data_IF_605105337034
#
_entry.id   IF_605105337034
#
_cell.length_a   1.000
_cell.length_b   1.000
_cell.length_c   1.000
_cell.angle_alpha   90.00
_cell.angle_beta   90.00
_cell.angle_gamma   90.00
#
_symmetry.space_group_name_H-M   'P 1'
#
loop_
_entity.id
_entity.type
_entity.pdbx_description
1 polymer ?
#
# COMPACT_ATOMS: atom_id res chain seq x y z
N UNK A 1 -0.60 -1.37 28.87
CA UNK A 1 -2.43 -1.62 29.17
C UNK A 1 -2.86 -2.40 28.32
N UNK A 2 -2.99 -3.72 28.90
CA UNK A 2 -3.95 -4.61 28.09
C UNK A 2 -5.70 -4.64 28.58
N UNK A 3 -6.17 -3.71 28.44
CA UNK A 3 -7.59 -3.15 28.24
C UNK A 3 -8.25 -4.14 27.45
N UNK A 4 -9.53 -4.12 27.40
CA UNK A 4 -10.20 -4.75 26.69
C UNK A 4 -9.99 -4.17 25.07
N UNK A 5 -10.04 -3.14 25.34
CA UNK A 5 -9.75 -2.09 23.50
C UNK A 5 -8.16 -2.30 23.03
N UNK A 6 -7.43 -2.67 23.81
CA UNK A 6 -6.43 -3.07 22.96
C UNK A 6 -5.62 -4.94 23.35
N UNK A 7 -6.61 -5.28 23.48
CA UNK A 7 -6.53 -6.97 23.01
C UNK A 7 -5.71 -7.25 21.86
N UNK A 8 -4.79 -6.39 21.01
CA UNK A 8 -3.66 -6.90 20.07
C UNK A 8 -2.68 -5.86 20.02
N UNK A 9 -1.81 -5.88 21.00
CA UNK A 9 -0.66 -4.92 20.82
C UNK A 9 -0.10 -5.43 20.35
N UNK A 10 0.11 -6.85 19.36
CA UNK A 10 0.96 -7.26 18.79
C UNK A 10 0.75 -6.81 17.28
N UNK A 11 -0.48 -6.59 16.87
CA UNK A 11 -0.65 -6.25 15.99
C UNK A 11 -0.37 -4.97 15.21
N UNK A 12 -0.97 -3.88 16.66
CA UNK A 12 -0.06 -2.35 16.38
C UNK A 12 1.74 -2.54 16.45
N UNK A 13 2.12 -3.34 17.08
CA UNK A 13 3.64 -3.31 17.36
C UNK A 13 4.21 -3.86 15.44
N UNK A 14 3.56 -4.99 15.05
CA UNK A 14 4.13 -5.31 14.00
C UNK A 14 3.69 -4.45 12.70
N UNK A 15 2.74 -3.69 12.92
CA UNK A 15 2.33 -2.52 11.81
C UNK A 15 3.40 -1.08 12.20
N UNK A 16 4.01 -1.22 13.15
CA UNK A 16 5.46 -0.38 13.43
C UNK A 16 6.80 -0.22 13.18
N UNK A 17 6.70 -1.83 13.45
CA UNK A 17 7.61 -2.29 12.95
C UNK A 17 8.09 -2.86 11.48
N UNK A 18 7.06 -2.87 10.72
CA UNK A 18 6.56 -3.13 9.68
C UNK A 18 6.87 -1.81 8.33
N UNK A 19 6.37 -0.46 8.90
CA UNK A 19 6.58 0.64 8.40
C UNK A 19 7.56 1.39 8.80
N UNK A 20 7.98 1.62 10.04
CA UNK A 20 9.44 2.11 10.57
C UNK A 20 10.79 1.57 10.91
N UNK A 21 10.78 0.10 10.91
CA UNK A 21 11.86 -1.08 11.26
C UNK A 21 11.30 -1.34 13.13
N UNK A 22 11.86 -2.26 13.52
CA UNK A 22 11.78 -2.42 14.69
C UNK A 22 12.22 -1.33 15.92
N UNK A 23 11.51 -1.11 16.93
CA UNK A 23 12.37 0.40 18.07
C UNK A 23 13.37 -0.23 18.49
N UNK A 24 14.51 0.64 18.86
CA UNK A 24 15.54 -0.09 19.36
C UNK A 24 15.23 0.66 21.19
N UNK A 25 14.38 0.78 21.42
CA UNK A 25 13.83 1.15 22.78
C UNK A 25 12.45 2.59 23.50
N UNK A 26 12.30 2.36 24.20
CA UNK A 26 11.11 3.08 24.54
C UNK A 26 10.69 4.28 23.61
N UNK A 27 12.15 5.33 23.67
CA UNK A 27 12.06 6.47 22.99
C UNK A 27 11.68 6.58 21.54
N UNK A 28 12.25 5.57 21.01
CA UNK A 28 12.04 5.61 19.54
C UNK A 28 10.86 4.64 19.48
N UNK A 29 10.69 3.78 19.97
CA UNK A 29 9.24 3.12 19.78
C UNK A 29 7.77 4.25 19.86
N UNK A 30 8.31 4.98 21.56
CA UNK A 30 7.01 6.19 20.89
C UNK A 30 7.28 7.62 20.14
N UNK A 31 8.30 7.56 19.80
CA UNK A 31 8.53 8.37 18.47
C UNK A 31 7.88 7.95 16.66
N UNK A 32 7.92 6.45 16.66
CA UNK A 32 7.46 5.66 15.69
C UNK A 32 5.88 5.79 16.06
N UNK A 33 5.54 5.45 17.32
CA UNK A 33 4.20 5.51 17.49
C UNK A 33 3.34 6.71 17.11
N UNK A 34 3.86 7.80 17.44
CA UNK A 34 3.16 9.10 17.06
C UNK A 34 3.34 9.34 15.69
N UNK A 35 4.51 8.76 14.69
CA UNK A 35 4.44 8.60 13.12
C UNK A 35 3.34 7.87 12.44
N UNK A 36 3.09 7.14 13.10
CA UNK A 36 1.73 5.93 12.75
C UNK A 36 0.42 6.87 12.96
N UNK A 37 0.66 7.73 14.44
CA UNK A 37 -0.62 8.12 14.79
C UNK A 37 -0.87 9.45 13.87
N UNK A 38 -0.14 10.34 13.50
CA UNK A 38 -0.23 11.40 12.29
C UNK A 38 -0.53 10.81 10.92
N UNK A 39 -0.28 9.63 10.55
CA UNK A 39 -0.67 9.00 9.14
C UNK A 39 -1.98 8.22 9.32
N UNK A 40 -2.52 7.60 10.11
CA UNK A 40 -3.46 7.01 10.08
C UNK A 40 -5.18 8.09 10.32
N UNK A 41 -4.31 9.26 11.34
CA UNK A 41 -5.62 10.24 11.60
C UNK A 41 -5.63 10.57 10.00
N UNK A 42 -4.50 11.51 9.77
CA UNK A 42 -4.61 11.78 8.31
C UNK A 42 -4.73 11.15 7.26
N UNK A 43 -5.00 9.84 7.00
CA UNK A 43 -5.27 9.47 6.06
C UNK A 43 -6.91 9.26 6.33
N UNK A 44 -7.20 8.88 7.68
CA UNK A 44 -8.80 9.04 7.75
C UNK A 44 -9.97 10.05 7.61
N UNK A 45 -9.05 11.08 8.06
CA UNK A 45 -9.65 12.47 7.40
C UNK A 45 -9.81 12.71 5.56
N UNK A 46 -8.51 12.24 5.40
CA UNK A 46 -8.29 12.88 3.72
C UNK A 46 -9.47 11.53 3.27
N UNK A 47 -9.05 10.37 3.73
CA UNK A 47 -10.51 9.39 3.06
C UNK A 47 -12.14 9.80 3.22
N UNK A 48 -12.46 10.56 4.07
CA UNK A 48 -13.78 11.81 4.31
C UNK A 48 -13.78 12.99 3.39
N UNK A 49 -13.09 13.74 3.16
CA UNK A 49 -12.79 14.42 2.39
C UNK A 49 -12.61 14.37 0.87
N UNK A 50 -11.85 12.60 0.43
CA UNK A 50 -12.04 12.26 -0.95
C UNK A 50 -13.63 12.22 -1.40
N UNK A 51 -14.54 11.41 -0.41
CA UNK A 51 -16.01 11.23 -0.89
C UNK A 51 -17.00 12.41 -0.26
N UNK A 52 -16.24 13.64 0.00
CA UNK A 52 -16.96 14.67 0.42
C UNK A 52 -18.58 14.76 -0.32
N UNK A 53 -19.77 15.02 0.30
CA UNK A 53 -21.02 15.19 -0.61
C UNK A 53 -21.52 14.09 -1.43
N UNK A 54 -20.23 12.78 -1.81
CA UNK A 54 -20.87 11.80 -2.21
C UNK A 54 -21.42 11.00 -1.51
N UNK A 55 -20.77 10.23 -0.43
CA UNK A 55 -21.05 9.59 0.70
C UNK A 55 -20.99 9.77 2.00
N UNK A 56 -20.09 10.88 2.14
CA UNK A 56 -19.48 11.33 3.17
C UNK A 56 -19.59 12.70 3.78
N UNK A 57 -20.14 12.99 4.84
CA UNK A 57 -20.95 14.75 4.95
C UNK A 57 -20.28 14.70 6.57
N UNK A 58 -19.44 14.67 7.30
CA UNK A 58 -18.80 14.38 8.13
C UNK A 58 -17.90 13.27 8.98
N UNK A 59 -16.80 13.61 10.35
CA UNK A 59 -16.46 12.81 11.19
C UNK A 59 -16.99 13.06 12.35
N UNK A 60 -17.56 11.71 12.94
CA UNK A 60 -17.50 11.78 14.96
C UNK A 60 -16.38 11.32 15.12
N UNK A 61 -15.41 12.00 16.21
CA UNK A 61 -14.20 11.29 16.73
C UNK A 61 -14.70 10.75 18.23
N UNK A 62 -14.59 9.64 18.07
CA UNK A 62 -14.37 8.91 19.36
C UNK A 62 -13.22 9.39 20.41
N UNK A 63 -13.44 10.04 21.21
CA UNK A 63 -12.79 10.71 22.53
C UNK A 63 -11.43 11.45 21.82
N UNK A 64 -11.59 12.19 22.06
CA UNK A 64 -10.51 13.72 21.79
C UNK A 64 -9.40 13.62 23.01
N UNK A 65 -9.74 13.07 24.23
CA UNK A 65 -8.77 13.14 25.29
C UNK A 65 -9.27 11.91 26.54
N UNK A 66 -8.47 11.66 27.30
CA UNK A 66 -7.89 10.94 28.37
C UNK A 66 -8.69 11.19 29.16
N UNK A 67 -9.24 10.13 30.11
CA UNK A 67 -9.56 10.77 31.28
C UNK A 67 -8.58 10.39 32.33
N UNK A 68 -7.75 9.77 32.45
CA UNK A 68 -6.63 9.56 32.66
C UNK A 68 -5.32 9.13 31.93
N UNK A 69 -3.96 9.19 32.49
CA UNK A 69 -2.69 8.84 31.70
C UNK A 69 -2.87 7.43 31.01
N UNK A 70 -2.97 7.44 30.09
CA UNK A 70 -2.79 6.36 29.28
C UNK A 70 -2.23 6.29 27.83
N UNK A 71 -2.20 5.21 27.33
CA UNK A 71 -1.57 5.23 25.87
C UNK A 71 -2.73 4.91 24.75
N UNK A 72 -3.31 5.81 24.23
CA UNK A 72 -4.55 5.23 24.00
C UNK A 72 -4.78 6.56 22.22
N UNK A 73 -5.13 6.37 21.44
CA UNK A 73 -5.55 7.15 20.10
C UNK A 73 -5.99 8.81 20.03
N UNK A 74 -6.01 8.96 21.19
CA UNK A 74 -6.90 10.68 21.42
C UNK A 74 -6.20 11.85 21.08
N UNK A 75 -6.35 12.83 20.39
CA UNK A 75 -5.56 14.06 19.26
C UNK A 75 -5.38 14.97 20.89
N UNK A 76 -5.68 14.80 22.40
CA UNK A 76 -4.53 15.26 23.16
C UNK A 76 -4.54 14.13 24.37
N UNK A 77 -3.62 14.29 24.74
CA UNK A 77 -3.06 13.53 26.22
C UNK A 77 -3.96 13.51 27.35
N UNK A 78 -3.70 13.45 28.42
CA UNK A 78 -4.71 13.66 29.91
C UNK A 78 -3.85 14.95 30.04
N UNK A 79 -2.64 15.50 29.85
CA UNK A 79 -1.53 16.27 30.33
C UNK A 79 -2.09 17.28 29.26
N UNK A 80 -2.86 17.53 28.23
CA UNK A 80 -3.28 18.58 26.81
C UNK A 80 -2.17 18.72 26.07
N UNK A 81 -1.22 17.83 25.93
CA UNK A 81 -0.13 18.04 25.29
C UNK A 81 -0.81 17.21 24.05
N UNK A 82 -0.06 17.77 22.74
CA UNK A 82 -1.04 17.42 21.23
C UNK A 82 0.00 16.50 20.84
N UNK A 83 -0.67 14.99 20.25
CA UNK A 83 -0.41 13.73 19.87
C UNK A 83 0.02 13.87 18.44
N UNK A 84 0.39 13.05 18.04
CA UNK A 84 0.48 12.47 16.46
C UNK A 84 -1.13 13.01 15.94
N UNK A 85 -2.14 12.03 16.50
CA UNK A 85 -3.16 12.13 16.40
C UNK A 85 -4.07 13.68 15.72
N UNK A 86 -3.35 14.34 16.95
CA UNK A 86 -4.27 16.07 16.47
C UNK A 86 -3.02 16.62 15.15
N UNK A 87 -2.21 16.54 14.85
CA UNK A 87 -1.09 17.11 13.79
C UNK A 87 -1.60 16.23 12.43
N UNK A 88 -1.67 15.25 12.60
CA UNK A 88 -2.49 14.47 11.13
C UNK A 88 -3.41 14.99 11.07
N UNK A 89 -5.35 15.13 11.97
CA UNK A 89 -5.68 15.57 11.60
C UNK A 89 -6.08 16.76 10.77
N UNK A 90 -5.50 17.82 12.24
CA UNK A 90 -4.89 19.10 12.05
C UNK A 90 -4.09 19.51 10.25
N UNK A 91 -3.33 18.20 9.59
CA UNK A 91 -3.00 18.46 8.58
C UNK A 91 -4.30 18.36 7.24
N UNK A 92 -4.92 17.07 7.21
CA UNK A 92 -5.90 17.05 6.53
C UNK A 92 -6.94 17.94 6.46
N UNK A 93 -7.34 18.86 7.52
CA UNK A 93 -8.50 19.37 8.14
C UNK A 93 -8.03 20.71 7.73
N UNK A 94 -7.01 21.56 6.65
CA UNK A 94 -6.69 22.44 6.16
C UNK A 94 -7.70 22.89 5.17
N UNK A 95 -8.52 23.81 4.99
CA UNK A 95 -9.61 24.42 4.73
C UNK A 95 -9.39 24.51 2.65
N UNK A 96 -8.28 24.14 2.51
CA UNK A 96 -7.90 24.07 0.89
C UNK A 96 -6.64 22.86 1.15
N UNK A 97 -7.09 21.84 1.00
CA UNK A 97 -6.04 20.43 0.68
C UNK A 97 -5.99 19.79 -0.32
N UNK A 98 -4.65 19.56 -0.49
CA UNK A 98 -4.36 18.15 -1.56
C UNK A 98 -4.37 17.20 -0.71
N UNK A 99 -4.92 15.95 -1.40
CA UNK A 99 -4.80 14.37 -1.04
C UNK A 99 -4.78 13.35 -1.99
N UNK A 100 -4.15 12.32 -1.38
CA UNK A 100 -3.80 11.40 -2.40
C UNK A 100 -5.11 9.87 -2.13
N UNK A 101 -5.13 9.62 -2.71
CA UNK A 101 -6.07 8.38 -2.50
C UNK A 101 -5.57 7.50 -3.28
N UNK A 102 -4.84 6.11 -1.99
CA UNK A 102 -3.54 5.17 -2.81
C UNK A 102 -4.65 3.92 -3.05
N UNK A 103 -5.96 4.29 -3.30
CA UNK A 103 -6.68 3.02 -4.26
C UNK A 103 -7.02 2.92 -5.15
N UNK A 104 -6.98 4.64 -6.09
CA UNK A 104 -7.43 5.11 -7.11
C UNK A 104 -6.30 5.45 -7.88
N UNK A 105 -4.73 6.26 -6.76
CA UNK A 105 -3.94 6.67 -7.30
C UNK A 105 -4.31 7.78 -8.00
N UNK A 106 -5.41 8.45 -7.28
CA UNK A 106 -5.90 10.03 -7.86
C UNK A 106 -5.54 11.12 -6.67
N UNK A 107 -5.03 12.39 -7.46
CA UNK A 107 -4.26 13.27 -6.73
C UNK A 107 -5.81 14.55 -6.79
N UNK A 108 -6.11 14.55 -5.73
CA UNK A 108 -7.48 15.23 -5.38
C UNK A 108 -6.98 16.46 -4.74
N UNK A 109 -8.11 17.93 -4.80
CA UNK A 109 -8.07 19.38 -4.17
C UNK A 109 -9.36 19.04 -3.60
N UNK A 110 -9.46 19.28 -2.23
CA UNK A 110 -10.55 19.34 -1.35
C UNK A 110 -10.51 20.87 -0.71
N UNK A 111 -11.84 21.50 -0.89
CA UNK A 111 -11.98 22.72 -0.52
C UNK A 111 -13.01 22.81 -0.29
N UNK A 112 -13.40 23.24 1.46
CA UNK A 112 -13.87 22.84 2.21
C UNK A 112 -14.37 24.39 2.83
N UNK A 113 -13.92 25.68 2.09
CA UNK A 113 -14.12 26.86 1.93
C UNK A 113 -15.34 27.40 1.22
N UNK A 114 -15.90 28.77 1.74
CA UNK A 114 -17.04 29.31 0.60
C UNK A 114 -16.45 29.94 -0.48
N UNK A 115 -15.50 29.71 -1.01
CA UNK A 115 -14.84 30.18 -1.96
C UNK A 115 -14.38 29.57 -3.30
N UNK A 116 -14.33 30.04 -4.28
CA UNK A 116 -14.29 29.04 -5.41
C UNK A 116 -12.37 29.99 -5.91
N UNK A 117 -11.62 28.86 -5.92
CA UNK A 117 -10.73 29.04 -6.31
C UNK A 117 -9.98 28.77 -7.86
N UNK A 118 -9.67 29.81 -8.99
CA UNK A 118 -9.23 29.98 -10.05
C UNK A 118 -7.82 29.68 -9.89
N UNK A 119 -7.17 29.18 -11.05
CA UNK A 119 -5.86 28.37 -11.04
C UNK A 119 -4.82 27.85 -10.09
N UNK A 120 -5.19 27.02 -9.42
CA UNK A 120 -4.67 26.78 -8.37
C UNK A 120 -3.63 25.44 -9.18
N UNK A 121 -2.66 25.31 -8.86
CA UNK A 121 -1.19 24.54 -9.31
C UNK A 121 -1.35 23.49 -8.59
N UNK A 122 -2.00 22.53 -8.75
CA UNK A 122 -2.05 20.97 -7.69
C UNK A 122 -0.47 20.59 -7.97
N UNK A 123 0.40 20.12 -7.23
CA UNK A 123 1.95 19.41 -7.69
C UNK A 123 1.88 18.05 -6.82
N UNK A 124 2.19 17.65 -7.15
CA UNK A 124 3.18 16.16 -6.33
C UNK A 124 4.57 15.60 -6.73
N UNK A 125 4.87 15.78 -5.78
CA UNK A 125 6.59 15.00 -6.38
C UNK A 125 6.70 13.33 -5.48
N UNK A 126 7.70 12.83 -6.10
CA UNK A 126 7.45 11.57 -5.59
C UNK A 126 8.91 11.13 -5.48
N UNK A 127 9.24 10.83 -4.33
CA UNK A 127 10.47 10.45 -3.74
C UNK A 127 10.98 8.70 -3.66
N UNK A 128 11.85 8.31 -3.57
CA UNK A 128 12.45 7.23 -3.14
C UNK A 128 12.67 7.13 -1.95
N UNK A 129 12.98 5.61 -1.23
CA UNK A 129 13.54 5.78 0.03
C UNK A 129 14.49 6.34 0.74
N UNK A 130 15.66 6.45 -0.59
CA UNK A 130 16.59 7.65 -0.26
C UNK A 130 16.35 9.05 -0.62
N UNK A 131 14.98 9.82 -0.44
CA UNK A 131 14.73 10.77 -0.77
C UNK A 131 15.30 11.85 -2.13
N UNK A 132 15.82 10.73 -3.09
CA UNK A 132 15.84 11.11 -4.25
C UNK A 132 14.57 11.20 -5.32
N UNK A 133 14.04 12.63 -5.72
CA UNK A 133 12.86 12.86 -6.53
C UNK A 133 13.03 11.73 -7.56
N UNK A 134 11.48 10.92 -8.09
CA UNK A 134 11.41 10.32 -9.28
C UNK A 134 10.65 10.93 -10.08
N UNK A 135 11.17 11.42 -10.80
CA UNK A 135 10.74 12.43 -11.73
C UNK A 135 9.59 12.25 -12.83
N UNK A 136 9.45 10.57 -12.82
CA UNK A 136 8.03 9.83 -13.77
C UNK A 136 7.17 9.71 -13.05
N UNK A 137 7.25 10.26 -11.62
CA UNK A 137 6.00 9.72 -11.53
C UNK A 137 5.45 11.35 -10.68
N UNK A 138 6.56 12.16 -10.52
CA UNK A 138 5.82 13.98 -10.34
C UNK A 138 5.29 14.59 -11.56
N UNK A 139 3.74 15.00 -11.03
CA UNK A 139 3.32 15.46 -11.62
C UNK A 139 2.99 16.84 -11.06
N UNK A 140 2.16 17.55 -12.05
CA UNK A 140 1.32 18.63 -11.93
C UNK A 140 0.50 19.30 -12.75
N UNK A 141 -0.72 19.91 -12.46
CA UNK A 141 -1.62 20.46 -13.04
C UNK A 141 -2.34 21.78 -12.82
N UNK A 142 -2.74 22.83 -13.26
CA UNK A 142 -3.62 24.06 -12.59
C UNK A 142 -5.38 23.43 -12.83
N UNK A 143 -5.53 23.67 -12.16
CA UNK A 143 -7.28 23.56 -11.83
C UNK A 143 -8.05 24.25 -11.15
N UNK A 144 -9.23 24.22 -11.20
CA UNK A 144 -10.22 25.23 -10.78
C UNK A 144 -11.09 24.20 -9.97
N UNK A 145 -11.48 24.86 -8.42
CA UNK A 145 -11.91 24.49 -7.59
C UNK A 145 -13.23 25.29 -7.31
N UNK A 146 -14.28 24.47 -6.82
CA UNK A 146 -14.97 25.07 -6.69
C UNK A 146 -15.54 24.92 -5.36
N UNK A 147 -16.07 25.60 -4.48
CA UNK A 147 -16.50 26.11 -3.00
C UNK A 147 -17.14 24.84 -3.02
N UNK A 148 -16.59 24.04 -1.06
CA UNK A 148 -17.28 23.23 -0.44
C UNK A 148 -17.24 22.14 -1.57
N UNK A 149 -16.18 21.44 -2.31
CA UNK A 149 -15.98 20.18 -3.06
C UNK A 149 -14.98 19.60 -3.35
N UNK A 150 -15.00 18.32 -3.71
CA UNK A 150 -13.60 17.74 -4.00
C UNK A 150 -13.30 17.40 -5.37
N UNK A 151 -12.50 18.09 -6.41
CA UNK A 151 -12.11 17.69 -7.62
C UNK A 151 -10.79 16.87 -7.59
N UNK A 152 -11.12 15.84 -8.45
CA UNK A 152 -9.67 15.24 -9.15
C UNK A 152 -9.10 16.25 -9.83
N UNK A 153 -7.43 16.13 -9.46
CA UNK A 153 -6.47 16.69 -10.55
C UNK A 153 -6.15 16.06 -11.58
N UNK A 154 -5.53 14.79 -11.17
CA UNK A 154 -4.94 13.70 -11.77
C UNK A 154 -4.57 12.43 -11.30
N UNK A 155 -4.28 11.38 -12.05
CA UNK A 155 -3.91 10.41 -11.48
C UNK A 155 -2.34 10.10 -11.94
N UNK A 156 -1.81 9.34 -10.87
CA UNK A 156 -0.22 9.17 -10.77
C UNK A 156 -0.42 7.65 -11.01
N UNK A 157 0.47 7.29 -12.27
CA UNK A 157 0.14 5.93 -12.82
C UNK A 157 1.88 4.80 -12.69
N UNK A 158 1.92 4.54 -11.74
CA UNK A 158 2.85 4.00 -10.47
C UNK A 158 3.51 2.70 -11.10
N UNK A 159 2.70 2.36 -12.13
CA UNK A 159 2.85 0.84 -13.14
C UNK A 159 3.20 1.88 -14.21
N UNK A 160 3.48 2.24 -14.70
CA UNK A 160 4.05 3.05 -16.28
C UNK A 160 5.80 2.90 -16.40
N UNK A 161 6.41 2.83 -15.29
CA UNK A 161 7.87 2.48 -15.62
C UNK A 161 7.96 0.75 -14.73
N UNK A 162 7.24 0.30 -14.49
CA UNK A 162 7.19 -0.99 -14.03
C UNK A 162 6.18 -1.65 -15.01
N UNK A 163 6.60 -1.94 -15.91
CA UNK A 163 5.30 -2.87 -17.04
C UNK A 163 5.25 -4.22 -16.37
N UNK A 164 4.34 -4.67 -16.57
CA UNK A 164 3.80 -5.99 -16.27
C UNK A 164 4.55 -6.98 -17.30
N UNK A 165 5.80 -7.30 -17.27
CA UNK A 165 6.29 -8.10 -17.79
C UNK A 165 5.77 -9.66 -18.18
N UNK A 166 4.93 -10.14 -17.61
CA UNK A 166 4.29 -11.34 -16.94
C UNK A 166 3.11 -11.27 -18.01
N UNK A 167 3.05 -10.38 -18.54
CA UNK A 167 1.03 -9.70 -19.18
C UNK A 167 1.26 -10.71 -20.01
N UNK A 168 0.17 -11.96 -20.43
CA UNK A 168 -0.08 -12.84 -21.39
C UNK A 168 1.20 -13.67 -21.98
N UNK A 169 1.90 -13.30 -21.11
CA UNK A 169 3.65 -14.43 -21.38
C UNK A 169 3.21 -15.97 -21.15
N UNK A 170 4.23 -16.80 -21.58
CA UNK A 170 4.16 -18.55 -21.24
C UNK A 170 4.03 -18.38 -19.60
N UNK A 171 3.24 -19.38 -20.03
CA UNK A 171 3.16 -20.12 -18.17
C UNK A 171 3.46 -21.64 -18.11
N UNK A 172 4.36 -22.10 -17.46
CA UNK A 172 4.08 -23.28 -17.22
C UNK A 172 4.28 -23.45 -15.31
N UNK A 173 3.87 -24.40 -15.20
CA UNK A 173 3.01 -25.15 -13.55
C UNK A 173 3.33 -26.68 -13.50
N UNK A 174 3.43 -26.84 -12.21
CA UNK A 174 3.83 -28.08 -11.40
C UNK A 174 2.40 -29.22 -11.43
N UNK A 175 1.61 -28.27 -11.81
CA UNK A 175 -0.20 -29.30 -11.92
C UNK A 175 -0.90 -28.22 -12.11
N UNK A 176 -2.37 -28.69 -11.99
CA UNK A 176 -3.42 -27.74 -12.29
C UNK A 176 -4.80 -28.84 -11.89
N UNK A 177 -5.51 -27.94 -11.01
CA UNK A 177 -6.74 -28.38 -10.59
C UNK A 177 -7.47 -27.57 -11.22
N UNK A 178 -8.11 -26.29 -11.22
CA UNK A 178 -9.09 -25.46 -12.05
C UNK A 178 -7.88 -24.42 -13.06
N UNK A 179 -8.56 -24.10 -14.08
CA UNK A 179 -8.34 -23.04 -15.30
C UNK A 179 -7.20 -23.22 -15.73
N UNK A 180 -7.39 -22.51 -16.98
CA UNK A 180 -5.53 -22.44 -17.80
C UNK A 180 -4.79 -22.09 -17.09
N UNK A 181 -3.55 -22.45 -17.00
CA UNK A 181 -3.05 -21.80 -16.88
C UNK A 181 -2.27 -20.02 -17.16
N UNK A 182 -2.58 -20.29 -18.20
CA UNK A 182 -2.24 -18.84 -18.61
C UNK A 182 -3.29 -17.44 -18.48
N UNK A 183 -4.30 -17.85 -17.16
CA UNK A 183 -5.37 -16.94 -16.42
C UNK A 183 -4.61 -16.81 -15.28
N UNK A 184 -3.33 -16.99 -15.03
CA UNK A 184 -2.65 -16.46 -13.73
C UNK A 184 -2.16 -14.84 -14.45
N UNK A 185 -1.73 -14.79 -15.61
CA UNK A 185 -1.34 -13.57 -16.01
C UNK A 185 -1.69 -12.58 -17.52
N UNK A 186 -3.03 -13.19 -17.15
CA UNK A 186 -3.76 -12.53 -18.55
C UNK A 186 -4.48 -10.98 -17.47
N UNK A 187 -4.25 -10.64 -16.76
CA UNK A 187 -4.54 -9.14 -16.61
C UNK A 187 -5.94 -9.47 -16.16
N UNK A 188 -6.42 -9.97 -15.68
CA UNK A 188 -8.40 -9.96 -15.44
C UNK A 188 -8.42 -10.67 -14.11
N UNK A 189 -9.07 -9.46 -13.11
CA UNK A 189 -9.27 -10.15 -11.70
C UNK A 189 -10.33 -11.19 -11.79
N UNK A 190 -11.19 -11.61 -12.42
CA UNK A 190 -12.02 -12.58 -12.45
C UNK A 190 -11.61 -13.65 -12.94
N UNK A 191 -10.61 -14.24 -13.74
CA UNK A 191 -9.93 -15.65 -13.93
C UNK A 191 -8.72 -15.94 -13.02
N UNK A 192 -8.16 -17.19 -12.78
CA UNK A 192 -7.56 -17.80 -12.05
C UNK A 192 -7.07 -18.90 -12.65
N UNK A 193 -5.65 -19.73 -12.42
CA UNK A 193 -5.23 -20.86 -12.34
C UNK A 193 -5.51 -21.47 -10.86
N UNK A 194 -5.67 -22.61 -10.46
CA UNK A 194 -5.26 -22.87 -9.63
C UNK A 194 -4.87 -24.82 -9.42
N UNK A 195 -3.32 -24.49 -8.63
CA UNK A 195 -2.63 -25.78 -8.25
C UNK A 195 -3.88 -27.06 -7.91
N UNK A 196 -3.38 -28.41 -7.82
CA UNK A 196 -3.51 -29.21 -6.88
C UNK A 196 -3.35 -28.94 -5.79
N UNK A 197 -4.55 -29.37 -4.82
CA UNK A 197 -4.42 -29.41 -3.45
C UNK A 197 -3.28 -29.76 -2.71
N UNK A 198 -1.82 -29.71 -2.61
CA UNK A 198 -0.88 -30.19 -1.87
C UNK A 198 0.27 -29.13 -2.07
N UNK A 199 1.16 -29.68 -1.22
CA UNK A 199 2.58 -28.74 -0.70
C UNK A 199 3.44 -29.09 -2.15
N UNK A 200 4.54 -28.44 -1.88
CA UNK A 200 5.44 -27.94 -3.01
C UNK A 200 5.07 -27.72 -4.74
N UNK A 201 3.69 -26.45 -4.92
CA UNK A 201 3.42 -26.66 -5.95
C UNK A 201 4.15 -25.06 -6.55
N UNK A 202 4.15 -25.38 -8.04
CA UNK A 202 4.27 -23.52 -8.61
C UNK A 202 3.94 -23.56 -9.91
N UNK A 203 4.31 -22.10 -10.26
CA UNK A 203 4.43 -21.73 -11.75
C UNK A 203 5.83 -21.17 -12.00
N UNK A 204 5.75 -20.59 -13.00
CA UNK A 204 6.95 -19.80 -13.46
C UNK A 204 6.41 -18.83 -15.08
N UNK A 205 6.90 -18.05 -15.02
CA UNK A 205 6.41 -17.68 -16.49
C UNK A 205 7.53 -17.06 -17.29
N UNK A 206 7.77 -17.44 -18.43
CA UNK A 206 8.72 -16.91 -19.59
C UNK A 206 9.05 -15.78 -20.54
N UNK A 207 9.76 -15.10 -19.87
CA UNK A 207 9.68 -13.33 -20.20
C UNK A 207 9.64 -13.23 -21.67
N UNK A 208 10.27 -14.20 -22.24
CA UNK A 208 10.82 -14.20 -23.94
C UNK A 208 12.14 -13.87 -23.95
N UNK A 209 12.67 -13.15 -22.64
CA UNK A 209 13.99 -12.59 -22.67
C UNK A 209 14.60 -12.42 -21.74
N UNK A 210 16.08 -12.20 -21.42
CA UNK A 210 16.78 -11.49 -20.25
C UNK A 210 16.50 -10.46 -20.24
N UNK A 211 15.66 -10.04 -18.96
CA UNK A 211 15.71 -8.89 -18.65
C UNK A 211 15.43 -8.30 -17.20
N UNK A 212 15.59 -7.10 -16.75
CA UNK A 212 15.68 -6.62 -15.44
C UNK A 212 14.22 -7.08 -14.68
N UNK A 213 14.55 -7.62 -13.47
CA UNK A 213 13.17 -7.62 -12.68
C UNK A 213 13.25 -7.32 -11.46
N UNK A 214 12.46 -6.63 -10.87
CA UNK A 214 12.57 -6.08 -9.76
C UNK A 214 11.56 -6.31 -8.79
N UNK A 215 10.56 -7.10 -8.70
CA UNK A 215 9.40 -7.69 -7.96
C UNK A 215 8.42 -8.25 -8.65
N UNK A 216 7.35 -8.87 -7.99
CA UNK A 216 6.37 -9.70 -8.64
C UNK A 216 4.95 -9.38 -7.31
N UNK A 217 4.10 -9.16 -8.14
CA UNK A 217 2.98 -8.37 -7.69
C UNK A 217 2.07 -10.30 -7.79
N UNK A 218 1.60 -10.67 -6.75
CA UNK A 218 0.84 -11.99 -6.39
C UNK A 218 -0.42 -11.74 -6.27
N UNK A 219 -1.58 -11.73 -7.20
CA UNK A 219 -3.34 -11.28 -6.60
C UNK A 219 -3.32 -13.00 -6.15
N UNK A 220 -3.68 -13.22 -4.79
CA UNK A 220 -4.23 -14.62 -4.31
C UNK A 220 -6.00 -14.50 -4.38
N UNK A 221 -6.31 -15.71 -4.75
CA UNK A 221 -8.21 -15.32 -4.55
C UNK A 221 -8.05 -16.15 -2.78
N UNK A 222 -9.01 -16.80 -2.37
CA UNK A 222 -9.34 -17.02 -1.02
C UNK A 222 -8.54 -17.67 -0.24
N UNK A 223 -7.83 -18.53 -0.98
CA UNK A 223 -6.50 -19.62 -0.85
C UNK A 223 -5.48 -19.40 -1.31
N UNK A 224 -4.20 -18.98 -0.47
CA UNK A 224 -3.00 -18.43 -0.72
C UNK A 224 -2.26 -19.45 0.10
N UNK A 225 -0.59 -19.52 -0.60
CA UNK A 225 0.30 -20.02 -0.37
C UNK A 225 1.06 -18.71 1.31
N UNK A 226 0.96 -19.53 2.33
CA UNK A 226 1.45 -18.97 3.45
C UNK A 226 2.92 -19.17 3.67
N UNK A 227 4.00 -20.13 3.11
CA UNK A 227 5.43 -20.16 2.57
C UNK A 227 5.54 -20.60 1.00
N UNK A 228 6.23 -19.78 0.61
CA UNK A 228 6.81 -19.69 -0.59
C UNK A 228 7.74 -18.73 -0.72
N UNK A 229 8.73 -18.67 -2.05
CA UNK A 229 9.42 -18.09 -2.45
C UNK A 229 9.53 -17.45 -3.89
N UNK A 230 9.94 -16.38 -4.06
CA UNK A 230 10.02 -15.99 -5.74
C UNK A 230 11.32 -16.57 -6.12
N UNK A 231 11.40 -16.88 -7.13
CA UNK A 231 13.05 -17.13 -7.84
C UNK A 231 12.66 -16.58 -9.64
N UNK A 232 14.30 -16.73 -9.42
CA UNK A 232 14.86 -16.41 -11.04
C UNK A 232 15.92 -16.96 -11.61
N UNK A 233 15.31 -16.86 -12.61
CA UNK A 233 16.27 -17.88 -13.35
C UNK A 233 16.31 -17.37 -15.15
N UNK A 234 17.47 -17.70 -15.93
CA UNK A 234 17.75 -18.06 -17.00
C UNK A 234 17.85 -19.13 -18.05
N UNK A 235 17.71 -20.08 -17.55
CA UNK A 235 17.37 -21.58 -18.41
C UNK A 235 16.54 -22.58 -17.71
N UNK A 236 15.61 -22.26 -16.75
CA UNK A 236 14.18 -22.67 -16.48
C UNK A 236 14.94 -23.61 -15.44
N UNK A 237 16.18 -24.03 -14.94
CA UNK A 237 16.87 -25.00 -14.62
C UNK A 237 17.88 -24.96 -13.38
N UNK A 238 18.50 -23.94 -13.31
CA UNK A 238 18.75 -23.08 -12.12
C UNK A 238 17.91 -22.02 -11.68
N UNK A 239 18.03 -22.41 -10.48
CA UNK A 239 16.93 -21.44 -9.91
C UNK A 239 17.55 -20.56 -8.81
N UNK A 240 17.70 -19.12 -8.86
CA UNK A 240 18.14 -18.44 -7.62
C UNK A 240 17.12 -17.60 -7.11
N UNK A 241 17.08 -17.72 -5.73
CA UNK A 241 16.54 -17.16 -4.83
C UNK A 241 16.47 -15.46 -4.98
N UNK A 242 14.97 -14.86 -4.94
CA UNK A 242 15.28 -13.42 -5.26
C UNK A 242 14.39 -13.17 -3.81
N UNK A 243 13.42 -13.59 -3.21
CA UNK A 243 12.78 -13.64 -2.21
C UNK A 243 11.93 -14.88 -1.52
N UNK A 244 11.45 -14.50 0.25
CA UNK A 244 10.89 -16.19 0.26
C UNK A 244 10.30 -15.62 1.80
N UNK A 245 9.41 -16.18 1.96
CA UNK A 245 8.11 -15.78 3.00
C UNK A 245 7.66 -16.80 3.77
N UNK A 246 7.96 -16.92 5.39
CA UNK A 246 6.63 -18.33 6.04
C UNK A 246 5.61 -17.32 6.15
N UNK A 247 5.26 -16.25 5.94
CA UNK A 247 4.05 -15.28 6.63
C UNK A 247 3.08 -15.21 5.61
N UNK A 248 2.89 -15.20 4.56
CA UNK A 248 2.20 -14.61 3.40
C UNK A 248 0.71 -14.18 3.93
N UNK A 249 -0.21 -13.74 3.69
CA UNK A 249 -1.00 -12.54 3.78
C UNK A 249 -1.78 -13.00 2.93
N UNK A 250 -1.88 -13.37 1.44
CA UNK A 250 -2.59 -13.48 0.89
C UNK A 250 -3.75 -12.47 0.22
N UNK A 251 -4.50 -12.26 -0.25
CA UNK A 251 -5.05 -10.88 -1.26
C UNK A 251 -4.06 -10.24 -2.41
N UNK A 252 -3.63 -9.05 -2.18
CA UNK A 252 -2.25 -8.60 -3.11
C UNK A 252 -1.45 -8.47 -2.14
N UNK A 253 -0.28 -8.84 -2.85
CA UNK A 253 0.75 -9.39 -2.56
C UNK A 253 2.03 -8.37 -3.05
N UNK A 254 2.19 -7.47 -2.85
CA UNK A 254 3.42 -6.51 -3.61
C UNK A 254 4.84 -7.21 -3.16
N UNK A 255 5.63 -7.63 -3.95
CA UNK A 255 6.91 -8.25 -3.43
C UNK A 255 8.52 -7.14 -4.30
N UNK A 256 8.73 -6.79 -3.44
CA UNK A 256 10.09 -6.30 -4.22
C UNK A 256 11.29 -7.04 -3.55
N UNK A 257 12.20 -6.82 -4.72
CA UNK A 257 13.60 -7.34 -4.23
C UNK A 257 15.12 -6.34 -5.37
N UNK A 258 16.42 -6.27 -4.94
CA UNK A 258 17.08 -6.02 -5.61
C UNK A 258 17.10 -6.57 -7.31
N UNK A 259 17.08 -5.77 -8.18
CA UNK A 259 16.59 -6.06 -9.48
C UNK A 259 17.59 -7.02 -10.01
N UNK A 260 17.45 -7.85 -10.67
CA UNK A 260 17.61 -9.26 -11.00
C UNK A 260 17.72 -9.47 -13.01
N UNK A 261 18.75 -9.20 -13.25
CA UNK A 261 18.79 -9.64 -14.70
C UNK A 261 17.72 -11.82 -14.98
N UNK A 262 16.50 -11.69 -15.48
CA UNK A 262 15.86 -13.18 -15.48
C UNK A 262 15.22 -12.94 -16.76
N UNK A 263 15.07 -14.08 -17.60
CA UNK A 263 13.99 -14.86 -18.40
C UNK A 263 12.64 -15.18 -17.48
N UNK A 264 13.34 -16.10 -16.57
CA UNK A 264 12.24 -16.94 -15.79
C UNK A 264 12.08 -16.61 -14.73
N UNK A 265 10.23 -16.68 -14.27
CA UNK A 265 10.02 -15.81 -12.82
C UNK A 265 8.92 -16.78 -12.08
N UNK A 266 9.70 -17.72 -11.14
CA UNK A 266 8.82 -18.68 -10.34
C UNK A 266 8.41 -18.66 -9.26
N UNK A 267 7.31 -18.59 -8.71
CA UNK A 267 6.68 -18.56 -7.46
C UNK A 267 6.75 -20.42 -6.94
N UNK A 268 6.97 -20.47 -6.13
CA UNK A 268 7.61 -21.85 -5.34
C UNK A 268 6.98 -21.55 -3.83
N UNK A 269 5.93 -22.45 -3.96
CA UNK A 269 4.97 -22.04 -2.40
C UNK A 269 5.33 -23.52 -1.87
N UNK A 270 5.91 -23.90 -0.59
CA UNK A 270 5.92 -25.14 0.52
C UNK A 270 4.45 -25.48 1.27
N UNK A 271 3.37 -24.14 1.40
CA UNK A 271 2.28 -24.56 2.08
C UNK A 271 1.85 -24.05 2.14
#
# INVERSE_FOLDING_TARGET
DQSAFNAAPDRYDASLAKGFGAPSGIEDYCRKAQLINIESNKAMYEGWLDRMWDDASGIMTWMGQSAYPSMVWQTYDYYYDLTGAYWGTKSACEPLHILWNPVTDAVKVANTTAENYQDLKAEVTVYNMDGKAVPAYSKSSVVHSASNSTLECFTIDFNKERPNLGLNQKVVVSSTSEGDPSMAVDGKKDTRWSSAYRDNEWIYVDLGKVQPVGGVRLDWEASYGKEYKIQVSNDAQQWEEAYSTKNGIGGVELITFPEKDARYVRMFGFK
#
